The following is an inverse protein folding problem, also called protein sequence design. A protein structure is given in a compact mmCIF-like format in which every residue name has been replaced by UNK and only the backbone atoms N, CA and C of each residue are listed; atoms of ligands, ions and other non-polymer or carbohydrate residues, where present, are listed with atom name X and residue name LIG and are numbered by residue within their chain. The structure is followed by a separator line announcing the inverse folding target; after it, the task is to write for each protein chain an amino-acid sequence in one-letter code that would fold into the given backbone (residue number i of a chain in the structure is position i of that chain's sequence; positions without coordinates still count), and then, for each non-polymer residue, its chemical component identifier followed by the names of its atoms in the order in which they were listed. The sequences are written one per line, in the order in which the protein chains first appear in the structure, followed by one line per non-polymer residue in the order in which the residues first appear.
data_IF_425275701927
#
_entry.id   IF_425275701927
#
_cell.length_a   1.000
_cell.length_b   1.000
_cell.length_c   1.000
_cell.angle_alpha   90.00
_cell.angle_beta   90.00
_cell.angle_gamma   90.00
#
_symmetry.space_group_name_H-M   'P 1'
#
loop_
_entity.id
_entity.type
_entity.pdbx_description
1 polymer ?
#
# COMPACT_ATOMS: atom_id res chain seq x y z
N UNK A 1 -3.41 4.43 6.98
CA UNK A 1 -3.97 5.41 6.31
C UNK A 1 -3.13 6.77 7.13
N UNK A 2 -2.25 7.35 5.84
CA UNK A 2 -1.91 8.66 6.28
C UNK A 2 -2.30 9.75 6.80
N UNK A 3 -1.84 10.58 7.59
CA UNK A 3 -2.71 11.72 8.29
C UNK A 3 -1.77 13.32 7.71
N UNK A 4 -1.86 13.88 7.22
CA UNK A 4 -1.69 15.55 7.23
C UNK A 4 -2.68 16.14 8.58
N UNK A 5 -1.55 16.31 9.32
CA UNK A 5 -2.39 17.34 10.77
C UNK A 5 -2.60 18.93 9.73
N UNK A 6 -3.86 19.44 10.07
CA UNK A 6 -4.62 20.78 9.99
C UNK A 6 -4.40 20.95 8.62
N UNK A 7 -4.74 20.04 7.55
CA UNK A 7 -4.57 20.02 5.98
C UNK A 7 -6.16 19.66 5.57
N UNK A 8 -7.01 19.19 6.80
CA UNK A 8 -8.74 18.88 6.49
C UNK A 8 -9.48 20.25 6.60
N UNK A 9 -10.65 20.26 6.54
CA UNK A 9 -11.77 20.86 6.39
C UNK A 9 -11.78 22.41 7.99
N UNK A 10 -11.43 23.00 7.31
CA UNK A 10 -11.33 24.70 8.27
C UNK A 10 -13.68 24.57 8.78
N UNK A 11 -13.10 24.69 10.17
CA UNK A 11 -14.67 24.88 10.97
C UNK A 11 -14.10 25.92 11.86
N UNK A 12 -15.56 26.78 12.64
CA UNK A 12 -15.44 27.51 13.12
C UNK A 12 -14.19 27.07 14.71
N UNK A 13 -14.24 26.07 14.80
CA UNK A 13 -13.74 25.69 16.29
C UNK A 13 -12.25 25.93 16.10
N UNK A 14 -11.90 24.57 14.99
CA UNK A 14 -10.67 24.35 14.28
C UNK A 14 -10.63 23.73 12.59
N UNK A 15 -9.25 23.54 12.57
CA UNK A 15 -8.77 22.81 10.99
C UNK A 15 -8.73 21.18 11.42
N UNK A 16 -9.73 20.56 10.29
CA UNK A 16 -9.27 19.06 10.43
C UNK A 16 -8.34 18.73 10.16
N UNK A 17 -8.05 17.07 10.20
CA UNK A 17 -7.36 16.87 9.73
C UNK A 17 -7.26 15.88 7.91
N UNK A 18 -6.49 15.96 6.81
CA UNK A 18 -6.65 15.26 5.83
C UNK A 18 -6.33 14.12 6.03
N UNK A 19 -6.73 12.66 5.53
CA UNK A 19 -6.61 11.37 5.60
C UNK A 19 -6.02 11.29 4.20
N UNK A 20 -4.60 10.44 4.10
CA UNK A 20 -4.31 9.94 2.49
C UNK A 20 -4.53 8.58 3.05
N UNK A 21 -4.62 7.65 1.72
CA UNK A 21 -4.87 6.41 1.42
C UNK A 21 -4.10 6.18 0.31
N UNK A 22 -3.53 5.14 0.49
CA UNK A 22 -1.82 4.74 -0.20
C UNK A 22 -2.62 3.57 -0.94
N UNK A 23 -2.98 4.07 -2.33
CA UNK A 23 -3.25 3.04 -3.42
C UNK A 23 -1.54 2.48 -4.35
N UNK A 24 -1.71 1.59 -4.73
CA UNK A 24 -0.52 1.05 -5.32
C UNK A 24 -0.93 0.75 -6.83
N UNK A 25 -0.41 1.43 -7.28
CA UNK A 25 -0.41 0.90 -8.81
C UNK A 25 0.78 0.91 -9.49
N UNK A 26 0.48 -0.45 -10.19
CA UNK A 26 1.41 -1.73 -11.08
C UNK A 26 1.52 -1.35 -12.47
N UNK A 27 2.50 -1.09 -13.47
CA UNK A 27 2.54 -1.02 -14.89
C UNK A 27 2.14 -2.13 -15.66
N UNK A 28 1.28 -2.13 -16.66
CA UNK A 28 1.35 -3.19 -17.50
C UNK A 28 2.78 -3.78 -17.77
N UNK A 29 3.36 -2.98 -18.48
CA UNK A 29 5.08 -3.73 -19.03
C UNK A 29 5.89 -3.16 -17.95
N UNK A 30 6.84 -3.94 -17.94
CA UNK A 30 8.10 -3.74 -17.21
C UNK A 30 9.21 -3.67 -18.19
N UNK A 31 10.45 -2.87 -18.04
CA UNK A 31 11.95 -2.93 -18.78
C UNK A 31 12.54 -4.16 -18.28
N UNK A 32 13.31 -4.78 -19.33
CA UNK A 32 13.92 -6.05 -19.03
C UNK A 32 15.08 -5.34 -17.38
N UNK A 33 15.38 -4.26 -16.88
CA UNK A 33 16.03 -3.71 -15.63
C UNK A 33 14.83 -3.92 -14.06
N UNK A 34 13.66 -3.54 -14.45
CA UNK A 34 12.34 -3.35 -14.04
C UNK A 34 11.93 -4.62 -13.25
N UNK A 35 12.24 -5.21 -14.15
CA UNK A 35 11.96 -6.81 -13.92
C UNK A 35 12.81 -7.67 -13.04
N UNK A 36 13.86 -7.67 -13.44
CA UNK A 36 15.09 -8.30 -12.50
C UNK A 36 15.06 -7.70 -11.39
N UNK A 37 14.95 -6.68 -10.84
CA UNK A 37 15.12 -5.84 -9.65
C UNK A 37 13.75 -6.54 -9.12
N UNK A 38 12.32 -6.62 -9.27
CA UNK A 38 11.22 -7.19 -8.95
C UNK A 38 11.60 -8.68 -9.11
N UNK A 39 11.87 -9.52 -9.22
CA UNK A 39 12.61 -10.91 -9.20
C UNK A 39 13.57 -10.65 -8.25
N UNK A 40 14.25 -10.22 -8.04
CA UNK A 40 15.71 -9.92 -6.78
C UNK A 40 14.84 -10.28 -5.40
N UNK A 41 13.93 -8.87 -5.58
CA UNK A 41 13.07 -8.69 -4.52
C UNK A 41 12.34 -9.39 -3.70
N UNK A 42 11.89 -10.53 -4.64
CA UNK A 42 10.97 -11.31 -4.57
C UNK A 42 11.60 -12.49 -3.87
N UNK A 43 12.60 -12.33 -4.31
CA UNK A 43 13.77 -13.29 -3.64
C UNK A 43 14.11 -13.54 -2.25
N UNK A 44 14.05 -12.16 -2.35
CA UNK A 44 14.83 -11.80 -0.55
C UNK A 44 13.56 -11.62 0.06
N UNK A 45 12.43 -11.67 -0.20
CA UNK A 45 11.62 -11.62 0.13
C UNK A 45 10.09 -12.93 0.42
N UNK A 46 10.69 -13.95 0.02
CA UNK A 46 9.89 -15.16 -0.20
C UNK A 46 9.35 -16.14 1.35
N UNK A 47 9.41 -15.07 2.31
CA UNK A 47 9.08 -15.92 3.71
C UNK A 47 8.08 -15.14 3.67
N UNK A 48 7.72 -14.24 3.03
CA UNK A 48 6.67 -13.14 2.91
C UNK A 48 5.08 -13.39 2.10
N UNK A 49 4.08 -14.15 3.10
CA UNK A 49 2.68 -14.47 2.18
C UNK A 49 1.70 -13.23 2.49
N UNK A 50 1.79 -12.73 1.31
CA UNK A 50 0.36 -11.65 0.92
C UNK A 50 -1.30 -12.55 1.14
N UNK A 51 -1.16 -13.34 1.12
CA UNK A 51 -2.53 -14.54 1.14
C UNK A 51 -2.91 -14.91 2.53
N UNK A 52 -1.67 -14.72 3.40
CA UNK A 52 -2.40 -15.48 4.73
C UNK A 52 -3.29 -15.60 5.29
N UNK A 53 -3.79 -14.55 4.98
CA UNK A 53 -5.21 -14.29 5.40
C UNK A 53 -6.49 -14.48 5.18
N UNK A 54 -6.80 -14.68 3.65
CA UNK A 54 -7.73 -15.01 2.84
C UNK A 54 -7.72 -16.70 3.26
N UNK A 55 -6.73 -17.79 3.96
CA UNK A 55 -7.40 -19.07 4.72
C UNK A 55 -7.44 -18.89 5.28
N UNK A 56 -7.74 -18.01 6.14
CA UNK A 56 -8.17 -17.93 7.63
C UNK A 56 -9.57 -17.27 7.63
N UNK A 57 -10.06 -16.48 6.76
CA UNK A 57 -11.43 -16.35 6.40
C UNK A 57 -12.27 -17.22 5.48
N UNK A 58 -11.75 -17.87 5.05
CA UNK A 58 -12.56 -19.09 3.80
C UNK A 58 -13.03 -20.04 5.40
N UNK A 59 -12.17 -20.48 6.21
CA UNK A 59 -12.78 -21.58 7.28
C UNK A 59 -14.30 -20.94 8.21
N UNK A 60 -14.12 -19.61 8.02
CA UNK A 60 -15.43 -18.99 8.44
C UNK A 60 -17.17 -18.89 7.85
#
# INVERSE_FOLDING_TARGET
VLRLRGRGVKTAKQTGDLLVELVIEVPEELSDEAKAAVEAYQTATKDFDPRAELAQKARL
#
